data_IF_139178103033
#
_entry.id   IF_139178103033
#
_cell.length_a   1.000
_cell.length_b   1.000
_cell.length_c   1.000
_cell.angle_alpha   90.00
_cell.angle_beta   90.00
_cell.angle_gamma   90.00
#
_symmetry.space_group_name_H-M   'P 1'
#
loop_
_entity.id
_entity.type
_entity.pdbx_description
1 polymer ?
#
# COMPACT_ATOMS: atom_id res chain seq x y z
N UNK A 1 24.37 33.53 5.43
CA UNK A 1 25.18 32.20 5.97
C UNK A 1 24.41 31.40 6.48
N UNK A 2 24.40 31.15 8.38
CA UNK A 2 23.72 29.95 8.98
C UNK A 2 22.90 29.20 8.25
N UNK A 3 22.02 29.54 7.41
CA UNK A 3 20.80 28.72 6.76
C UNK A 3 21.30 27.33 5.61
N UNK A 4 22.61 28.12 4.86
CA UNK A 4 22.63 27.27 4.30
C UNK A 4 23.76 26.52 4.40
N UNK A 5 24.42 26.73 5.76
CA UNK A 5 25.57 25.44 6.53
C UNK A 5 24.60 24.32 7.21
N UNK A 6 23.16 24.81 7.75
CA UNK A 6 22.35 23.72 8.15
C UNK A 6 22.11 22.89 6.69
N UNK A 7 21.12 23.11 5.67
CA UNK A 7 21.17 22.16 4.52
C UNK A 7 22.08 21.37 3.51
N UNK A 8 23.73 21.93 4.12
CA UNK A 8 24.56 21.23 3.51
C UNK A 8 25.22 20.40 4.38
N UNK A 9 25.02 20.04 5.89
CA UNK A 9 25.15 19.26 6.95
C UNK A 9 24.08 18.09 6.55
N UNK A 10 22.54 18.56 6.34
CA UNK A 10 21.76 17.44 5.71
C UNK A 10 21.80 16.80 4.40
N UNK A 11 22.64 17.91 3.58
CA UNK A 11 22.63 16.76 2.34
C UNK A 11 24.33 15.61 2.96
N UNK A 12 25.05 16.20 3.28
CA UNK A 12 26.18 15.54 3.72
C UNK A 12 25.86 14.12 4.73
N UNK A 13 24.66 14.19 5.46
CA UNK A 13 24.10 13.12 6.26
C UNK A 13 23.15 12.28 5.43
N UNK A 14 22.89 13.11 4.13
CA UNK A 14 21.82 12.40 3.10
C UNK A 14 22.65 11.03 2.29
N UNK A 15 23.84 11.67 1.85
CA UNK A 15 25.37 11.05 1.23
C UNK A 15 25.71 10.45 1.91
N UNK A 16 26.25 10.57 3.55
CA UNK A 16 26.98 9.34 4.09
C UNK A 16 25.50 8.36 4.33
N UNK A 17 24.09 8.21 4.13
CA UNK A 17 23.46 7.58 4.14
C UNK A 17 23.56 6.42 3.02
N UNK A 18 23.31 7.31 1.32
CA UNK A 18 23.15 6.18 0.32
C UNK A 18 24.94 5.38 0.37
N UNK A 19 26.01 6.43 0.65
CA UNK A 19 27.30 5.14 0.84
C UNK A 19 27.41 4.21 1.25
N UNK A 20 26.40 4.11 2.35
CA UNK A 20 26.21 3.28 3.34
C UNK A 20 25.20 1.92 2.73
N UNK A 21 24.34 2.36 1.49
CA UNK A 21 23.22 1.47 1.09
C UNK A 21 24.42 1.30 -0.02
N UNK A 22 25.14 1.26 -0.88
CA UNK A 22 25.86 0.94 -1.85
C UNK A 22 27.06 0.00 -1.16
N UNK A 23 27.30 0.17 0.18
CA UNK A 23 28.28 -0.63 0.94
C UNK A 23 27.42 -2.27 1.30
N UNK A 24 26.13 -1.98 1.51
CA UNK A 24 25.46 -3.07 1.98
C UNK A 24 24.98 -3.97 0.59
N UNK A 25 24.67 -3.03 -0.92
CA UNK A 25 24.42 -4.18 -1.98
C UNK A 25 25.73 -5.13 -2.72
N UNK A 26 26.71 -3.56 -2.42
CA UNK A 26 28.70 -4.13 -2.67
C UNK A 26 28.77 -5.55 -1.75
N UNK A 27 28.48 -5.75 -0.86
CA UNK A 27 28.57 -7.10 -0.01
C UNK A 27 27.74 -8.03 -0.20
N UNK A 28 26.51 -7.57 -0.75
CA UNK A 28 25.37 -8.83 -1.20
C UNK A 28 25.77 -9.51 -1.94
N UNK A 29 26.29 -8.54 -3.11
CA UNK A 29 26.80 -8.78 -4.74
C UNK A 29 28.16 -9.79 -4.59
N UNK A 30 28.53 -9.60 -3.28
CA UNK A 30 30.11 -10.69 -3.54
C UNK A 30 29.95 -11.14 -3.16
N UNK A 31 28.83 -12.05 -1.87
CA UNK A 31 28.05 -12.98 -0.78
C UNK A 31 27.60 -14.05 -1.93
N UNK A 32 27.06 -13.69 -2.73
CA UNK A 32 25.91 -14.28 -3.69
C UNK A 32 26.29 -14.94 -5.24
N UNK A 33 26.19 -15.77 -5.54
CA UNK A 33 26.38 -16.24 -6.74
C UNK A 33 24.95 -16.52 -7.33
N UNK A 34 24.33 -16.01 -7.44
CA UNK A 34 22.65 -15.71 -8.11
C UNK A 34 22.88 -14.43 -8.85
N UNK A 35 22.44 -14.55 -10.23
CA UNK A 35 22.41 -13.59 -11.40
C UNK A 35 21.56 -12.44 -10.78
N UNK A 36 20.59 -13.08 -10.94
CA UNK A 36 18.96 -11.91 -10.47
C UNK A 36 19.36 -10.58 -9.45
N UNK A 37 20.10 -11.40 -8.10
CA UNK A 37 20.50 -10.75 -7.15
C UNK A 37 21.54 -9.64 -7.39
N UNK A 38 22.61 -10.53 -7.82
CA UNK A 38 23.64 -9.56 -8.84
C UNK A 38 23.09 -8.13 -9.65
N UNK A 39 22.39 -8.53 -10.23
CA UNK A 39 21.87 -7.62 -11.45
C UNK A 39 20.85 -6.65 -10.55
N UNK A 40 20.33 -7.02 -9.24
CA UNK A 40 19.49 -5.92 -8.48
C UNK A 40 20.24 -5.11 -7.56
N UNK A 41 21.59 -5.71 -7.53
CA UNK A 41 22.45 -4.74 -6.76
C UNK A 41 23.20 -4.01 -7.48
N UNK A 42 23.46 -4.25 -8.60
CA UNK A 42 24.70 -3.12 -9.44
C UNK A 42 23.09 -2.66 -10.13
N UNK A 43 22.14 -2.83 -10.08
CA UNK A 43 20.75 -1.49 -10.20
C UNK A 43 21.13 -0.71 -9.08
N UNK A 44 20.39 -1.16 -8.05
CA UNK A 44 20.70 -0.21 -6.39
C UNK A 44 21.82 0.49 -6.41
N UNK A 45 23.16 0.31 -6.90
CA UNK A 45 24.22 0.95 -6.63
C UNK A 45 24.51 2.01 -7.70
N UNK A 46 23.81 1.65 -8.70
CA UNK A 46 23.92 2.35 -9.44
C UNK A 46 22.74 3.92 -9.77
N UNK A 47 21.58 3.31 -8.92
CA UNK A 47 20.77 4.60 -8.78
C UNK A 47 21.34 5.41 -7.74
N UNK A 48 21.74 4.52 -6.49
CA UNK A 48 22.18 5.33 -5.37
C UNK A 48 23.49 6.34 -5.24
N UNK A 49 24.35 5.81 -6.87
CA UNK A 49 25.55 6.62 -7.14
C UNK A 49 25.27 7.98 -7.70
N UNK A 50 23.88 7.75 -8.71
CA UNK A 50 23.02 8.54 -9.09
C UNK A 50 22.20 9.91 -8.31
N UNK A 51 21.79 9.31 -7.30
CA UNK A 51 21.74 10.10 -5.88
C UNK A 51 22.70 11.09 -5.17
N UNK A 52 23.85 10.31 -4.82
CA UNK A 52 25.11 10.86 -4.38
C UNK A 52 25.28 11.92 -5.36
N UNK A 53 25.39 11.85 -6.88
CA UNK A 53 25.68 12.86 -7.52
C UNK A 53 25.01 14.10 -7.64
N UNK A 54 23.59 13.67 -7.49
CA UNK A 54 22.67 14.89 -7.39
C UNK A 54 22.96 15.72 -6.26
N UNK A 55 22.95 15.42 -4.84
CA UNK A 55 23.56 15.81 -3.29
C UNK A 55 24.78 16.76 -3.69
N UNK A 56 25.82 15.98 -4.02
CA UNK A 56 27.18 16.85 -4.20
C UNK A 56 26.89 17.90 -5.38
N UNK A 57 25.86 17.32 -6.28
CA UNK A 57 25.77 18.80 -6.81
C UNK A 57 25.18 19.87 -6.30
N UNK A 58 23.99 19.52 -5.26
CA UNK A 58 23.40 20.45 -5.27
C UNK A 58 23.88 21.04 -3.63
N UNK A 59 25.33 20.73 -3.08
CA UNK A 59 26.11 21.00 -2.42
C UNK A 59 26.98 22.11 -2.96
N UNK A 60 28.04 21.49 -4.31
CA UNK A 60 28.34 22.67 -5.08
C UNK A 60 27.69 24.11 -5.39
N UNK A 61 26.52 23.82 -6.07
CA UNK A 61 25.33 24.82 -5.82
C UNK A 61 25.66 25.76 -4.94
N UNK A 62 25.02 25.44 -3.62
CA UNK A 62 25.04 26.11 -2.32
C UNK A 62 26.51 26.89 -1.80
N UNK A 63 27.68 25.93 -2.69
CA UNK A 63 28.70 26.59 -1.95
C UNK A 63 28.94 27.97 -2.97
N UNK A 64 28.71 27.75 -4.50
CA UNK A 64 28.58 29.00 -5.23
C UNK A 64 27.89 29.68 -4.95
N UNK A 65 26.97 29.57 -4.64
CA UNK A 65 25.66 30.52 -3.31
C UNK A 65 26.48 31.39 -2.50
N UNK A 66 27.38 30.91 -1.23
CA UNK A 66 27.90 31.67 -0.99
C UNK A 66 29.02 32.56 -0.86
N UNK A 67 29.60 31.82 -2.08
CA UNK A 67 31.03 32.61 -2.69
C UNK A 67 30.60 34.20 -3.55
N UNK A 68 29.35 34.25 -4.37
CA UNK A 68 29.32 35.19 -4.38
C UNK A 68 28.71 36.21 -3.81
N UNK A 69 28.52 36.47 -2.60
CA UNK A 69 28.01 37.63 -2.09
C UNK A 69 29.31 38.07 -1.25
N UNK A 70 30.62 38.19 -2.00
CA UNK A 70 31.76 38.69 -1.15
C UNK A 70 32.41 39.81 -2.11
N UNK A 71 32.20 39.96 -2.87
CA UNK A 71 32.52 40.69 -4.58
C UNK A 71 31.61 42.02 -4.70
N UNK A 72 31.72 42.94 -4.40
CA UNK A 72 31.44 44.25 -4.79
C UNK A 72 31.95 45.41 -4.99
N UNK A 73 32.38 45.49 -6.43
CA UNK A 73 32.81 47.05 -7.11
C UNK A 73 32.31 46.97 -8.17
N UNK A 74 32.02 48.26 -8.56
CA UNK A 74 31.68 48.84 -10.15
C UNK A 74 31.82 49.96 -10.37
N UNK A 75 32.58 50.87 -11.16
CA UNK A 75 32.11 50.95 -12.39
C UNK A 75 32.27 51.25 -13.72
N UNK A 76 31.65 51.13 -15.19
CA UNK A 76 31.69 52.27 -16.27
C UNK A 76 32.04 52.06 -17.37
N UNK A 77 30.91 52.63 -18.15
CA UNK A 77 31.51 53.03 -19.81
C UNK A 77 31.39 52.00 -21.20
N UNK A 78 30.54 52.30 -21.74
CA UNK A 78 30.68 52.22 -23.33
C UNK A 78 30.70 50.48 -23.61
N UNK A 79 30.07 50.04 -24.95
CA UNK A 79 29.38 50.46 -26.27
C UNK A 79 28.16 49.60 -27.08
N UNK A 80 27.35 50.22 -27.48
CA UNK A 80 25.93 49.78 -27.99
C UNK A 80 26.72 50.13 -29.72
N UNK A 81 25.96 49.55 -30.79
CA UNK A 81 24.94 49.03 -31.04
C UNK A 81 24.87 47.87 -31.55
N UNK A 82 23.78 47.17 -32.15
CA UNK A 82 22.58 46.89 -33.00
C UNK A 82 21.41 46.24 -32.80
N UNK A 83 20.15 46.48 -32.90
CA UNK A 83 19.38 45.89 -33.16
C UNK A 83 18.69 45.21 -34.80
N UNK A 84 18.29 44.31 -34.89
CA UNK A 84 16.71 44.09 -35.36
C UNK A 84 15.76 43.14 -34.71
N UNK A 85 14.87 43.45 -34.04
CA UNK A 85 13.41 43.24 -34.24
C UNK A 85 12.56 43.53 -35.57
N UNK A 86 11.99 43.00 -36.20
CA UNK A 86 10.81 42.48 -35.35
C UNK A 86 9.56 41.42 -36.03
N UNK A 87 8.57 40.92 -35.40
CA UNK A 87 7.13 40.44 -35.55
C UNK A 87 6.62 39.60 -37.05
N UNK A 88 5.27 38.88 -36.63
CA UNK A 88 4.61 38.28 -37.95
C UNK A 88 4.92 36.60 -38.19
N UNK A 89 3.97 36.21 -38.62
CA UNK A 89 2.77 35.89 -37.72
C UNK A 89 1.46 34.93 -38.72
N UNK A 90 1.53 33.35 -38.65
CA UNK A 90 0.36 32.61 -38.38
C UNK A 90 0.04 31.59 -39.86
N UNK A 91 -0.73 30.67 -39.35
CA UNK A 91 -1.29 30.32 -41.13
C UNK A 91 -0.16 29.36 -41.49
N UNK A 92 -0.59 27.67 -41.85
CA UNK A 92 -1.88 26.79 -41.75
C UNK A 92 -1.48 25.71 -42.44
N UNK A 93 -2.58 24.40 -41.69
CA UNK A 93 -2.74 23.26 -42.89
C UNK A 93 -1.72 22.21 -44.05
N UNK A 94 -1.81 20.70 -44.36
CA UNK A 94 -2.48 20.34 -44.28
C UNK A 94 -2.32 19.14 -44.19
N UNK A 95 -3.25 17.63 -43.81
CA UNK A 95 -3.41 16.71 -44.18
C UNK A 95 -2.03 15.63 -44.46
N UNK A 96 -2.60 14.02 -45.28
CA UNK A 96 -3.47 12.68 -44.88
C UNK A 96 -3.40 11.81 -45.42
N UNK A 97 -2.98 11.08 -44.01
CA UNK A 97 -3.11 9.39 -44.70
C UNK A 97 -2.60 8.41 -43.22
N UNK A 98 -4.06 8.21 -43.07
CA UNK A 98 -4.14 6.44 -43.05
C UNK A 98 -3.57 5.32 -43.55
N UNK A 99 -3.60 4.67 -42.19
CA UNK A 99 -3.50 3.36 -42.53
C UNK A 99 -4.21 2.41 -40.93
N UNK A 100 -5.14 1.88 -41.42
CA UNK A 100 -6.25 0.98 -40.38
C UNK A 100 -5.95 0.19 -39.14
N UNK A 101 -5.80 -0.06 -38.56
CA UNK A 101 -6.54 -1.42 -37.65
C UNK A 101 -5.67 -2.01 -36.70
N UNK A 102 -5.99 -2.79 -36.24
CA UNK A 102 -7.19 -2.99 -34.78
C UNK A 102 -6.92 -3.20 -33.58
N UNK A 103 -8.07 -2.62 -32.77
CA UNK A 103 -8.29 -2.64 -31.50
C UNK A 103 -8.15 -4.04 -30.74
N UNK A 104 -7.03 -3.99 -30.01
CA UNK A 104 -6.81 -5.45 -29.07
C UNK A 104 -7.62 -5.43 -27.94
N UNK A 105 -8.86 -5.75 -27.75
CA UNK A 105 -10.04 -6.24 -26.52
C UNK A 105 -9.15 -6.54 -25.50
N UNK A 106 -8.78 -6.45 -24.33
CA UNK A 106 -8.59 -7.39 -23.23
C UNK A 106 -8.51 -8.86 -23.14
N UNK A 107 -8.58 -9.62 -23.74
CA UNK A 107 -8.62 -11.06 -23.65
C UNK A 107 -8.17 -11.63 -22.53
N UNK A 108 -8.78 -11.74 -21.25
CA UNK A 108 -8.96 -12.84 -20.24
C UNK A 108 -8.37 -14.08 -20.35
N UNK A 109 -7.34 -14.39 -20.88
CA UNK A 109 -7.02 -15.73 -20.86
C UNK A 109 -7.15 -16.57 -19.60
N UNK A 110 -8.05 -17.42 -19.52
CA UNK A 110 -7.85 -18.06 -18.36
C UNK A 110 -6.82 -19.88 -18.43
N UNK A 111 -6.08 -18.92 -17.04
CA UNK A 111 -5.03 -20.07 -16.86
C UNK A 111 -5.44 -21.48 -16.67
N UNK A 112 -5.23 -22.25 -17.71
CA UNK A 112 -5.01 -24.02 -17.10
C UNK A 112 -4.41 -24.38 -15.80
N UNK A 113 -5.53 -24.85 -15.27
CA UNK A 113 -4.94 -25.56 -13.89
C UNK A 113 -3.88 -26.40 -14.01
N UNK A 114 -2.70 -26.46 -14.17
CA UNK A 114 -1.64 -27.10 -14.65
C UNK A 114 -0.40 -27.10 -14.76
N UNK A 115 0.12 -26.47 -13.89
CA UNK A 115 1.53 -25.84 -12.88
C UNK A 115 1.59 -26.50 -11.59
N UNK A 116 2.24 -26.98 -10.77
CA UNK A 116 2.58 -27.44 -9.29
C UNK A 116 3.50 -26.54 -9.30
N UNK A 117 3.32 -25.33 -8.84
CA UNK A 117 4.52 -24.41 -8.36
C UNK A 117 5.24 -24.98 -6.96
N UNK A 118 6.05 -25.21 -7.82
CA UNK A 118 7.03 -25.77 -6.05
C UNK A 118 7.62 -24.47 -5.30
N UNK A 119 7.06 -23.22 -5.39
CA UNK A 119 7.52 -22.24 -4.41
C UNK A 119 6.07 -21.98 -3.86
N UNK A 120 5.97 -22.03 -2.43
CA UNK A 120 4.64 -21.40 -2.03
C UNK A 120 4.22 -20.00 -1.07
N UNK A 121 4.55 -19.23 -2.28
CA UNK A 121 4.40 -17.69 -2.33
C UNK A 121 2.76 -17.56 -1.81
N UNK A 122 3.06 -17.42 -0.80
CA UNK A 122 1.35 -16.79 0.07
C UNK A 122 1.10 -15.86 -0.40
N UNK A 123 0.11 -15.68 -1.45
CA UNK A 123 -0.99 -14.19 -1.77
C UNK A 123 -1.58 -13.82 -0.42
N UNK A 124 -1.00 -13.00 -0.13
CA UNK A 124 -1.53 -12.31 1.28
C UNK A 124 -2.97 -11.28 1.16
N UNK A 125 -4.06 -11.57 1.97
CA UNK A 125 -5.61 -10.51 1.61
C UNK A 125 -5.23 -8.95 2.19
N UNK A 126 -5.69 -7.74 1.94
CA UNK A 126 -5.07 -6.72 2.30
C UNK A 126 -5.57 -7.02 4.18
N UNK A 127 -6.58 -7.46 4.21
CA UNK A 127 -6.97 -7.47 5.95
C UNK A 127 -5.62 -8.41 6.51
N UNK A 128 -4.86 -9.09 5.50
CA UNK A 128 -3.84 -10.29 5.81
C UNK A 128 -2.96 -9.34 6.17
N UNK A 129 -2.46 -8.43 5.23
CA UNK A 129 -1.27 -7.26 5.48
C UNK A 129 -1.12 -6.16 6.65
N UNK A 130 -2.78 -6.21 7.51
CA UNK A 130 -2.94 -5.73 8.35
C UNK A 130 -2.36 -6.40 9.81
N UNK A 131 -2.58 -7.46 9.72
CA UNK A 131 -2.88 -8.06 10.75
C UNK A 131 -0.78 -8.46 11.40
N UNK A 132 -1.16 -8.46 13.27
CA UNK A 132 0.13 -8.34 13.48
C UNK A 132 1.15 -9.71 13.11
N UNK A 133 0.61 -10.62 13.00
CA UNK A 133 1.44 -11.85 12.96
C UNK A 133 1.67 -11.72 11.43
N UNK A 134 1.58 -11.57 10.35
CA UNK A 134 2.19 -11.14 9.06
C UNK A 134 3.31 -10.79 8.76
N UNK A 135 3.95 -11.72 8.26
CA UNK A 135 5.90 -11.15 8.19
C UNK A 135 5.70 -9.49 7.78
N UNK A 136 6.50 -8.74 8.24
CA UNK A 136 6.97 -7.50 7.46
C UNK A 136 7.92 -7.32 6.10
N UNK A 137 6.66 -8.32 5.35
CA UNK A 137 7.68 -8.08 3.73
C UNK A 137 7.30 -6.59 3.00
N UNK A 138 8.07 -6.86 1.88
CA UNK A 138 8.00 -5.45 1.07
C UNK A 138 6.25 -4.99 0.60
N UNK A 139 5.49 -6.28 0.43
CA UNK A 139 4.08 -5.74 0.21
C UNK A 139 3.01 -5.13 1.45
N UNK A 140 3.35 -5.99 2.78
CA UNK A 140 3.10 -5.24 4.16
C UNK A 140 3.47 -3.62 4.31
N UNK A 141 5.07 -3.38 4.07
CA UNK A 141 5.52 -1.99 4.21
C UNK A 141 4.59 -1.12 3.12
N UNK A 142 4.94 -1.48 1.96
CA UNK A 142 4.57 -0.96 0.67
C UNK A 142 3.16 -0.22 0.79
N UNK A 143 1.90 -1.34 1.58
CA UNK A 143 0.71 -0.76 1.90
C UNK A 143 0.87 0.04 3.40
N UNK A 144 1.49 -0.28 4.17
CA UNK A 144 1.65 0.36 5.14
C UNK A 144 1.83 1.68 4.79
N UNK A 145 2.86 2.18 4.16
CA UNK A 145 3.35 3.34 3.94
C UNK A 145 2.23 4.55 3.19
N UNK A 146 1.26 3.73 1.91
CA UNK A 146 0.38 4.48 1.38
C UNK A 146 -0.68 4.51 2.20
N UNK A 147 -1.12 4.01 3.24
CA UNK A 147 -2.34 3.85 4.19
C UNK A 147 -1.91 4.88 5.39
N UNK A 148 -1.05 5.22 5.74
CA UNK A 148 -0.16 6.00 6.59
C UNK A 148 -0.52 7.62 6.46
N UNK A 149 0.30 7.85 5.04
CA UNK A 149 0.22 8.66 4.18
C UNK A 149 -1.03 9.34 3.74
N UNK A 150 -1.64 8.55 3.25
CA UNK A 150 -3.33 8.48 3.23
C UNK A 150 -3.99 9.43 4.41
N UNK A 151 -3.53 8.41 5.66
CA UNK A 151 -4.26 8.91 6.58
C UNK A 151 -3.66 10.02 6.83
N UNK A 152 -2.59 10.69 7.43
CA UNK A 152 -2.14 11.91 7.70
C UNK A 152 -2.54 13.03 7.07
N UNK A 153 -3.28 12.79 5.80
CA UNK A 153 -3.36 13.47 4.65
C UNK A 153 -4.84 14.19 5.43
N UNK A 154 -5.77 13.19 5.55
CA UNK A 154 -7.21 13.26 6.24
C UNK A 154 -7.18 13.12 7.43
N UNK A 155 -6.15 13.20 8.18
CA UNK A 155 -6.08 14.17 9.75
C UNK A 155 -5.76 15.49 9.76
N UNK A 156 -5.01 15.76 8.94
CA UNK A 156 -4.42 17.30 8.74
C UNK A 156 -5.47 17.78 8.43
N UNK A 157 -6.48 17.45 7.13
CA UNK A 157 -7.27 18.06 6.58
C UNK A 157 -8.39 18.36 7.86
N UNK A 158 -8.72 17.56 8.62
CA UNK A 158 -9.47 17.15 9.80
C UNK A 158 -9.08 18.28 10.96
N UNK A 159 -7.85 18.63 11.19
CA UNK A 159 -7.44 19.35 12.19
C UNK A 159 -7.36 20.71 11.60
N UNK A 160 -7.38 20.92 10.10
CA UNK A 160 -7.66 22.82 9.48
C UNK A 160 -8.70 22.64 9.73
N UNK A 161 -9.91 22.14 9.64
CA UNK A 161 -11.40 22.03 10.13
C UNK A 161 -11.57 22.24 11.13
N UNK A 162 -11.12 21.58 12.23
CA UNK A 162 -11.15 22.10 13.98
C UNK A 162 -10.84 23.69 14.05
N UNK A 163 -9.22 23.79 13.61
CA UNK A 163 -8.59 25.04 13.82
C UNK A 163 -9.49 26.30 12.90
N UNK A 164 -10.28 26.11 11.82
CA UNK A 164 -11.41 27.21 11.55
C UNK A 164 -12.35 27.22 12.51
N UNK A 165 -13.49 25.69 13.24
CA UNK A 165 -14.23 26.09 14.16
C UNK A 165 -14.23 27.35 15.50
N UNK A 166 -12.86 26.48 15.52
CA UNK A 166 -12.16 27.43 17.24
C UNK A 166 -12.50 28.74 16.97
N UNK A 167 -11.94 29.49 15.62
CA UNK A 167 -11.95 31.02 15.43
C UNK A 167 -13.29 31.37 15.22
N UNK A 168 -14.44 30.85 14.97
CA UNK A 168 -15.63 31.01 14.61
C UNK A 168 -16.16 30.70 16.06
N UNK A 169 -16.12 29.67 16.98
CA UNK A 169 -16.70 29.91 18.41
C UNK A 169 -16.11 31.27 19.35
N UNK A 170 -14.88 31.58 18.43
CA UNK A 170 -14.20 32.41 19.36
C UNK A 170 -14.73 33.94 19.21
N UNK A 171 -15.42 33.93 17.63
CA UNK A 171 -16.05 35.81 17.27
C UNK A 171 -17.44 35.02 17.79
N UNK A 172 -17.96 34.05 17.98
CA UNK A 172 -19.53 34.34 18.68
C UNK A 172 -19.48 34.09 20.15
N UNK A 173 -18.46 33.76 20.97
CA UNK A 173 -18.26 34.17 22.16
C UNK A 173 -18.77 32.55 22.93
N UNK A 174 -19.35 31.30 22.19
CA UNK A 174 -19.67 30.27 22.94
C UNK A 174 -18.68 29.54 23.29
N UNK A 175 -18.04 29.93 24.94
CA UNK A 175 -17.50 29.13 25.41
C UNK A 175 -17.10 27.13 25.60
N UNK A 176 -18.43 27.01 25.53
CA UNK A 176 -19.19 25.60 25.53
C UNK A 176 -18.14 24.99 24.18
N UNK A 177 -18.99 25.23 23.44
CA UNK A 177 -17.91 24.71 21.48
C UNK A 177 -16.72 24.87 21.68
N UNK A 178 -16.16 26.22 21.77
CA UNK A 178 -14.70 26.48 21.79
C UNK A 178 -14.04 25.35 22.22
N UNK A 179 -14.18 25.04 23.95
CA UNK A 179 -13.91 23.74 24.88
C UNK A 179 -14.07 23.08 24.21
N UNK A 180 -14.74 22.17 22.97
CA UNK A 180 -15.34 20.78 22.70
C UNK A 180 -13.93 20.57 21.25
N UNK A 181 -14.15 21.85 20.72
CA UNK A 181 -13.00 22.30 19.54
C UNK A 181 -11.90 21.87 19.54
N UNK A 182 -11.37 22.67 20.99
CA UNK A 182 -10.08 22.39 21.50
C UNK A 182 -9.70 21.19 22.06
N UNK A 183 -10.63 20.13 22.39
CA UNK A 183 -9.96 19.11 23.45
C UNK A 183 -10.16 18.20 22.08
N UNK A 184 -11.24 17.98 20.41
CA UNK A 184 -10.74 17.59 19.21
C UNK A 184 -9.69 17.85 18.84
N UNK A 185 -9.10 19.30 18.74
CA UNK A 185 -7.56 19.75 18.26
C UNK A 185 -6.40 18.62 18.96
N UNK A 186 -6.40 18.85 20.47
CA UNK A 186 -5.62 18.22 21.31
C UNK A 186 -5.29 16.74 20.61
N UNK A 187 -6.97 15.89 20.51
CA UNK A 187 -7.36 14.70 20.04
C UNK A 187 -5.97 14.46 18.78
N UNK A 188 -6.34 15.12 17.91
CA UNK A 188 -6.35 15.21 16.59
C UNK A 188 -4.49 15.06 16.26
N UNK A 189 -3.91 16.57 17.22
CA UNK A 189 -2.78 16.61 17.13
C UNK A 189 -1.99 15.71 17.63
N UNK A 190 -2.44 15.08 18.52
CA UNK A 190 -1.72 13.34 19.10
C UNK A 190 -1.82 12.42 17.94
N UNK A 191 -2.64 12.04 17.59
CA UNK A 191 -2.48 11.07 16.61
C UNK A 191 -2.03 11.21 15.16
N UNK A 192 -1.70 12.89 14.89
CA UNK A 192 -0.88 13.20 13.72
C UNK A 192 0.40 12.74 14.40
N UNK A 193 0.74 13.03 15.63
CA UNK A 193 2.31 12.54 16.25
C UNK A 193 2.56 11.34 16.24
N UNK A 194 1.38 10.10 16.46
CA UNK A 194 1.77 8.94 16.40
C UNK A 194 1.73 8.20 14.89
N UNK A 195 1.08 9.16 13.91
CA UNK A 195 0.83 8.52 12.49
C UNK A 195 2.65 9.04 11.58
N UNK A 196 2.40 10.33 12.49
CA UNK A 196 4.30 10.30 11.60
C UNK A 196 5.31 10.08 12.28
N UNK A 197 5.62 9.54 13.16
CA UNK A 197 5.63 8.33 14.14
C UNK A 197 6.35 7.12 13.48
N UNK A 198 4.98 6.60 13.06
CA UNK A 198 4.84 5.15 12.36
C UNK A 198 5.05 4.84 10.93
N UNK A 199 4.83 6.33 10.05
CA UNK A 199 5.48 6.38 9.17
C UNK A 199 6.62 6.73 8.72
N UNK A 200 7.63 7.48 9.90
CA UNK A 200 9.02 7.48 9.73
C UNK A 200 9.75 6.10 10.51
N UNK A 201 9.13 5.49 10.85
CA UNK A 201 9.38 3.42 10.89
C UNK A 201 9.05 3.40 9.83
N UNK A 202 8.39 3.24 9.24
CA UNK A 202 7.71 2.25 7.94
C UNK A 202 9.09 2.71 6.78
N UNK A 203 9.16 4.28 6.41
CA UNK A 203 9.74 4.53 5.62
C UNK A 203 11.58 4.11 5.77
N UNK A 204 11.48 3.90 6.78
CA UNK A 204 12.81 3.47 7.49
C UNK A 204 13.16 2.03 7.08
N UNK A 205 12.25 1.41 7.34
CA UNK A 205 11.95 -0.02 6.90
C UNK A 205 12.01 -0.49 5.13
N UNK A 206 11.65 0.56 4.45
CA UNK A 206 11.71 -0.08 2.87
C UNK A 206 13.15 0.68 2.68
N UNK A 207 13.85 1.22 2.66
CA UNK A 207 15.17 1.94 2.95
C UNK A 207 15.84 0.98 2.84
N UNK A 208 15.51 -0.32 4.17
CA UNK A 208 16.41 -1.39 4.57
C UNK A 208 16.43 -2.47 3.82
N UNK A 209 15.67 -2.62 2.29
CA UNK A 209 15.61 -3.11 1.06
C UNK A 209 15.50 -4.62 1.78
N UNK A 210 14.82 -5.23 2.57
CA UNK A 210 14.11 -6.68 2.81
C UNK A 210 13.47 -7.45 1.23
N UNK A 211 13.84 -8.02 1.24
CA UNK A 211 13.39 -8.55 -0.16
C UNK A 211 12.88 -10.27 0.31
N UNK A 212 11.79 -10.94 -0.03
CA UNK A 212 10.77 -11.70 0.60
C UNK A 212 11.30 -13.29 0.27
N UNK A 213 12.92 -13.54 0.25
CA UNK A 213 13.44 -14.82 0.07
C UNK A 213 13.72 -15.49 1.29
N UNK A 214 14.53 -15.29 2.02
CA UNK A 214 14.84 -16.02 3.60
C UNK A 214 14.19 -15.48 4.97
N UNK A 215 12.90 -15.77 5.05
CA UNK A 215 12.27 -15.95 6.51
C UNK A 215 12.26 -16.99 7.30
N UNK A 216 13.95 -17.46 7.54
CA UNK A 216 14.10 -18.72 8.72
C UNK A 216 13.50 -17.78 9.62
N UNK A 217 13.39 -18.41 10.85
CA UNK A 217 13.07 -17.97 12.44
C UNK A 217 13.83 -17.18 12.70
N UNK A 218 13.95 -15.94 12.82
CA UNK A 218 14.48 -14.75 13.71
C UNK A 218 14.09 -14.15 14.90
N UNK A 219 14.10 -14.85 15.90
CA UNK A 219 13.45 -14.54 16.76
C UNK A 219 13.63 -13.58 18.19
N UNK A 220 12.57 -12.69 17.50
CA UNK A 220 11.83 -11.20 18.01
C UNK A 220 12.24 -10.49 19.43
N UNK A 221 13.04 -10.82 19.85
CA UNK A 221 13.25 -10.16 20.77
C UNK A 221 13.35 -8.58 20.73
N UNK A 222 11.73 -8.42 21.13
CA UNK A 222 11.31 -7.41 21.13
C UNK A 222 11.73 -6.22 22.38
N UNK A 223 12.60 -5.16 21.89
CA UNK A 223 12.74 -4.41 23.27
C UNK A 223 11.77 -3.94 23.48
N UNK A 224 11.35 -4.43 25.04
CA UNK A 224 10.39 -2.99 25.83
C UNK A 224 10.27 -2.09 25.70
N UNK A 225 9.06 -1.58 25.60
CA UNK A 225 8.78 -0.24 25.92
C UNK A 225 9.32 0.30 27.28
N UNK A 226 10.16 0.94 27.66
CA UNK A 226 10.96 1.06 28.95
C UNK A 226 9.42 1.78 28.98
N UNK A 227 8.41 1.32 30.35
CA UNK A 227 7.24 1.86 30.98
C UNK A 227 7.80 3.49 31.31
N UNK A 228 6.70 4.64 30.85
CA UNK A 228 6.94 5.91 30.84
C UNK A 228 6.76 6.06 32.41
N UNK A 229 7.54 6.62 33.42
CA UNK A 229 7.68 6.66 34.56
C UNK A 229 6.16 6.86 36.01
N UNK A 230 6.01 5.75 35.99
CA UNK A 230 4.29 5.93 36.43
C UNK A 230 3.97 4.64 36.30
N UNK A 231 2.47 4.81 37.33
CA UNK A 231 1.58 3.42 37.19
C UNK A 231 0.44 3.96 35.97
N UNK A 232 0.17 3.85 35.31
CA UNK A 232 -0.70 4.06 34.30
C UNK A 232 -1.50 3.19 34.16
N UNK A 233 -2.89 3.81 33.14
CA UNK A 233 -4.49 2.88 33.18
C UNK A 233 -4.64 2.70 31.82
N UNK A 234 -4.59 1.78 30.85
CA UNK A 234 -4.60 1.50 29.61
C UNK A 234 -6.32 1.42 29.26
N UNK A 235 -6.57 2.08 28.30
CA UNK A 235 -8.24 2.10 27.96
C UNK A 235 -8.30 2.03 26.47
N UNK A 236 -9.12 1.04 25.89
CA UNK A 236 -9.39 0.64 24.54
C UNK A 236 -10.99 1.37 24.61
N UNK A 237 -10.61 1.90 22.99
CA UNK A 237 -12.30 2.49 22.77
C UNK A 237 -12.27 2.25 21.41
N UNK A 238 -13.69 1.88 20.57
CA UNK A 238 -13.64 1.42 19.50
C UNK A 238 -14.75 2.98 18.68
N UNK A 239 -14.67 3.07 17.81
CA UNK A 239 -15.47 3.67 17.22
C UNK A 239 -16.29 3.83 15.95
N UNK A 240 -16.95 3.62 15.33
CA UNK A 240 -17.28 3.51 14.41
C UNK A 240 -17.83 4.55 13.29
N UNK A 241 -17.79 5.49 11.97
CA UNK A 241 -17.51 6.64 11.68
C UNK A 241 -17.40 7.52 12.37
N UNK A 242 -16.49 7.93 13.62
CA UNK A 242 -15.62 8.70 14.57
C UNK A 242 -16.83 8.54 16.15
N UNK A 243 -18.02 8.03 15.68
CA UNK A 243 -18.80 7.75 17.06
C UNK A 243 -17.86 6.63 17.95
N UNK A 244 -18.03 6.67 19.04
CA UNK A 244 -17.52 5.64 20.01
C UNK A 244 -18.99 5.13 19.86
N UNK A 245 -18.44 3.33 19.80
CA UNK A 245 -19.31 2.74 20.60
C UNK A 245 -19.28 1.45 21.32
N UNK A 246 -18.11 1.20 22.00
CA UNK A 246 -17.34 0.51 22.65
C UNK A 246 -16.05 1.21 23.68
N UNK A 247 -15.90 0.92 25.38
CA UNK A 247 -15.23 1.10 25.49
C UNK A 247 -14.42 0.25 26.62
N UNK A 248 -13.62 -0.34 26.82
CA UNK A 248 -12.71 -1.13 27.55
C UNK A 248 -13.08 -0.74 29.11
N UNK A 249 -13.01 -1.45 30.53
CA UNK A 249 -12.89 -0.87 31.63
C UNK A 249 -10.96 -0.19 31.73
N UNK A 250 -10.31 0.63 32.48
CA UNK A 250 -9.32 0.98 32.55
C UNK A 250 -8.17 -0.41 32.98
N UNK A 251 -7.17 -0.62 32.33
CA UNK A 251 -6.67 -1.87 32.89
C UNK A 251 -5.06 -1.41 32.98
N UNK A 252 -4.07 -1.60 33.63
CA UNK A 252 -2.65 -1.67 34.44
C UNK A 252 -1.65 -2.71 33.77
N UNK A 253 -2.47 -3.72 33.26
CA UNK A 253 -1.37 -4.95 32.30
C UNK A 253 -1.56 -4.95 31.40
N UNK A 254 -2.43 -3.74 30.94
CA UNK A 254 -2.47 -3.98 28.96
C UNK A 254 -2.91 -5.64 28.65
N UNK A 255 -4.07 -6.08 29.69
CA UNK A 255 -4.85 -7.31 29.33
C UNK A 255 -6.41 -6.92 29.62
N UNK A 256 -7.50 -6.77 28.49
CA UNK A 256 -8.68 -6.76 28.14
C UNK A 256 -8.98 -7.71 28.26
N UNK A 257 -10.01 -8.45 29.00
CA UNK A 257 -11.04 -9.65 28.79
C UNK A 257 -12.33 -9.00 28.74
N UNK A 258 -12.54 -8.18 27.66
CA UNK A 258 -13.51 -8.10 27.44
C UNK A 258 -14.14 -8.31 26.19
N UNK A 259 -15.47 -8.55 25.78
CA UNK A 259 -15.94 -9.01 24.58
C UNK A 259 -17.43 -7.88 24.23
N UNK A 260 -17.85 -7.46 22.97
CA UNK A 260 -18.33 -6.69 22.70
C UNK A 260 -18.87 -6.80 21.59
N UNK A 261 -19.71 -7.41 21.22
CA UNK A 261 -20.70 -7.00 20.28
C UNK A 261 -21.29 -5.50 19.80
N UNK A 262 -20.89 -4.99 18.20
CA UNK A 262 -20.93 -3.82 17.83
C UNK A 262 -21.94 -4.04 16.77
N UNK A 263 -22.94 -3.63 16.82
CA UNK A 263 -24.27 -3.72 14.89
C UNK A 263 -23.88 -2.55 14.15
N UNK A 264 -23.17 -2.77 13.45
CA UNK A 264 -23.04 -1.44 11.87
C UNK A 264 -23.90 -1.62 11.17
N UNK A 265 -24.31 -0.41 10.84
CA UNK A 265 -25.06 -0.53 9.49
C UNK A 265 -24.77 0.46 8.58
N UNK A 266 -23.83 0.19 7.37
CA UNK A 266 -23.55 1.17 6.06
C UNK A 266 -22.03 1.89 6.78
N UNK A 267 -21.40 1.93 7.61
CA UNK A 267 -20.46 1.91 7.79
C UNK A 267 -18.94 1.64 6.99
N UNK A 268 -18.27 2.29 6.81
CA UNK A 268 -16.72 2.08 5.65
C UNK A 268 -16.04 1.68 6.36
N UNK A 269 -15.67 2.73 7.63
CA UNK A 269 -14.25 2.44 8.70
C UNK A 269 -14.89 2.28 10.21
N UNK A 270 -14.18 1.49 11.20
CA UNK A 270 -13.97 0.74 12.28
C UNK A 270 -12.56 1.57 13.09
N UNK A 271 -12.39 2.18 13.64
CA UNK A 271 -11.31 2.93 14.63
C UNK A 271 -11.04 2.27 15.49
N UNK A 272 -10.31 2.06 16.43
CA UNK A 272 -9.30 1.19 17.57
C UNK A 272 -8.86 1.92 17.82
N UNK A 273 -9.13 3.04 19.07
CA UNK A 273 -7.95 3.97 19.81
C UNK A 273 -7.24 3.19 21.19
N UNK A 274 -6.12 3.08 21.73
CA UNK A 274 -5.60 2.88 22.61
C UNK A 274 -4.77 4.20 23.20
N UNK A 275 -5.54 4.47 24.27
CA UNK A 275 -5.34 5.70 25.48
C UNK A 275 -4.42 5.15 26.50
N UNK A 276 -3.52 5.72 26.91
CA UNK A 276 -3.11 5.76 28.32
C UNK A 276 -3.78 6.88 29.25
N UNK A 277 -3.99 6.41 30.73
CA UNK A 277 -4.72 7.03 31.46
C UNK A 277 -3.18 7.60 32.72
N UNK A 278 -2.88 9.36 32.74
CA UNK A 278 -1.80 9.12 33.82
C UNK A 278 -2.71 9.17 35.22
N UNK A 279 -2.29 8.26 36.40
CA UNK A 279 -2.89 8.20 37.14
C UNK A 279 -2.65 9.52 37.79
N UNK A 280 -2.05 10.68 37.93
CA UNK A 280 -1.96 12.04 38.25
C UNK A 280 -3.05 13.18 37.72
N UNK A 281 -3.50 12.75 36.45
CA UNK A 281 -4.42 13.84 35.96
C UNK A 281 -5.93 12.87 35.78
N UNK A 282 -6.91 13.16 36.35
CA UNK A 282 -7.78 12.22 36.41
C UNK A 282 -8.36 12.62 34.88
N UNK A 283 -8.61 13.38 34.14
CA UNK A 283 -9.57 13.70 32.72
C UNK A 283 -8.25 13.35 31.90
N UNK A 284 -6.99 13.58 32.11
CA UNK A 284 -5.71 13.59 30.40
C UNK A 284 -5.92 12.28 30.36
N UNK A 285 -6.28 11.77 29.07
CA UNK A 285 -6.33 10.67 28.47
C UNK A 285 -5.32 11.02 27.25
N UNK A 286 -4.23 10.18 26.54
CA UNK A 286 -3.18 10.25 25.59
C UNK A 286 -3.41 9.19 24.69
N UNK A 287 -3.55 9.22 23.50
CA UNK A 287 -3.53 8.16 22.76
C UNK A 287 -2.02 7.71 22.78
N UNK A 288 -1.80 6.08 22.62
CA UNK A 288 -0.46 5.45 22.52
C UNK A 288 -0.44 5.06 21.40
N UNK A 289 -1.69 4.45 20.85
CA UNK A 289 -1.98 3.45 19.12
C UNK A 289 -3.47 3.61 18.72
N UNK A 290 -3.52 3.42 17.66
CA UNK A 290 -4.73 4.04 16.89
C UNK A 290 -4.35 2.75 15.47
N UNK A 291 -5.17 2.25 15.12
CA UNK A 291 -5.67 1.29 14.31
C UNK A 291 -7.03 1.48 13.27
N UNK A 292 -6.90 1.97 12.16
CA UNK A 292 -8.31 1.93 11.32
C UNK A 292 -8.22 0.34 10.36
N UNK A 293 -9.42 0.41 10.09
CA UNK A 293 -10.08 -0.95 9.48
C UNK A 293 -11.17 -0.71 8.48
N UNK A 294 -10.85 -0.94 7.37
CA UNK A 294 -12.08 -0.74 6.20
C UNK A 294 -13.01 -2.20 6.60
N UNK A 295 -13.98 -1.84 6.86
CA UNK A 295 -15.48 -2.67 7.07
C UNK A 295 -15.84 -3.65 5.46
N UNK A 296 -15.40 -2.61 4.41
CA UNK A 296 -15.66 -3.93 3.51
C UNK A 296 -14.29 -4.55 3.54
N UNK A 297 -12.99 -4.15 3.75
CA UNK A 297 -11.97 -5.37 4.12
C UNK A 297 -12.69 -6.69 4.98
N UNK A 298 -13.17 -6.67 5.81
CA UNK A 298 -13.98 -7.70 6.84
C UNK A 298 -14.58 -8.27 6.40
N UNK A 299 -15.90 -7.17 5.83
CA UNK A 299 -16.82 -8.17 4.58
C UNK A 299 -16.69 -9.15 3.73
N UNK A 300 -15.29 -8.46 2.85
CA UNK A 300 -14.28 -9.51 1.91
C UNK A 300 -13.73 -10.81 2.29
N UNK A 301 -13.28 -10.67 3.50
CA UNK A 301 -12.76 -11.61 4.48
C UNK A 301 -14.04 -12.80 4.81
N UNK A 302 -15.05 -12.32 5.31
CA UNK A 302 -16.12 -13.11 5.85
C UNK A 302 -16.76 -13.76 4.59
N UNK A 303 -16.65 -12.66 3.28
CA UNK A 303 -16.74 -13.87 2.06
C UNK A 303 -16.03 -14.49 1.70
N UNK A 304 -14.95 -14.54 1.70
CA UNK A 304 -13.58 -15.70 1.43
C UNK A 304 -13.72 -16.57 2.28
N UNK A 305 -14.13 -16.20 3.83
CA UNK A 305 -14.08 -17.82 4.91
C UNK A 305 -15.35 -18.74 4.56
N UNK A 306 -16.69 -17.86 3.95
CA UNK A 306 -17.84 -18.48 3.45
C UNK A 306 -17.82 -19.70 2.22
N UNK A 307 -17.20 -19.27 1.16
CA UNK A 307 -16.56 -19.47 -0.24
C UNK A 307 -16.10 -21.10 0.41
N UNK A 308 -14.41 -20.38 0.84
CA UNK A 308 -13.85 -21.50 1.40
C UNK A 308 -14.69 -22.83 2.21
N UNK A 309 -15.61 -22.66 2.54
CA UNK A 309 -16.47 -23.54 3.78
C UNK A 309 -17.43 -23.98 2.36
N UNK A 310 -17.83 -23.73 1.48
CA UNK A 310 -19.24 -23.70 0.46
C UNK A 310 -18.12 -24.45 -0.88
N UNK A 311 -16.92 -24.59 -0.54
CA UNK A 311 -16.12 -25.62 -1.71
C UNK A 311 -16.17 -26.95 -1.31
N UNK A 312 -17.27 -27.16 -0.73
CA UNK A 312 -17.40 -28.60 -0.82
C UNK A 312 -17.44 -29.45 -1.93
N UNK A 313 -17.16 -30.74 -1.76
CA UNK A 313 -16.53 -31.40 -3.42
C UNK A 313 -17.37 -31.78 -4.82
N UNK A 314 -17.96 -30.24 -4.96
CA UNK A 314 -19.16 -30.69 -6.44
C UNK A 314 -18.96 -29.21 -6.92
N UNK A 315 -17.15 -28.25 -6.93
CA UNK A 315 -17.28 -27.07 -7.54
C UNK A 315 -16.21 -28.05 -8.87
N UNK A 316 -16.73 -28.59 -9.67
CA UNK A 316 -16.20 -29.10 -10.95
C UNK A 316 -15.76 -27.65 -11.55
N UNK A 317 -14.84 -27.21 -12.08
CA UNK A 317 -14.77 -25.88 -13.23
C UNK A 317 -15.22 -26.13 -14.67
N UNK A 318 -15.25 -25.24 -15.07
CA UNK A 318 -16.17 -25.42 -16.33
C UNK A 318 -15.31 -26.11 -17.55
N UNK A 319 -13.70 -26.18 -17.03
CA UNK A 319 -12.81 -26.87 -18.18
C UNK A 319 -13.62 -27.91 -18.47
N UNK A 320 -13.27 -28.88 -16.85
CA UNK A 320 -13.86 -30.56 -16.85
C UNK A 320 -15.25 -30.55 -17.59
N UNK A 321 -15.88 -29.72 -16.91
CA UNK A 321 -17.36 -29.88 -17.85
C UNK A 321 -17.55 -29.74 -19.52
N UNK A 322 -16.66 -29.06 -19.80
CA UNK A 322 -16.42 -29.23 -21.53
C UNK A 322 -15.29 -30.79 -21.83
N UNK A 323 -14.95 -31.55 -21.26
CA UNK A 323 -14.29 -32.23 -21.54
C UNK A 323 -15.07 -33.78 -21.26
N UNK A 324 -16.14 -33.44 -20.27
CA UNK A 324 -17.31 -34.19 -20.20
C UNK A 324 -17.95 -34.61 -21.37
N UNK A 325 -18.31 -33.01 -21.90
CA UNK A 325 -19.11 -33.19 -23.55
C UNK A 325 -18.68 -33.75 -24.44
N UNK A 326 -17.34 -33.98 -24.76
CA UNK A 326 -16.83 -34.46 -25.89
C UNK A 326 -17.11 -36.13 -26.06
N UNK A 327 -16.82 -36.94 -24.92
CA UNK A 327 -16.98 -38.02 -24.48
C UNK A 327 -18.81 -38.79 -25.33
N UNK A 328 -19.74 -37.56 -25.42
CA UNK A 328 -20.77 -37.65 -26.16
C UNK A 328 -20.86 -37.21 -27.59
N UNK A 329 -19.85 -36.48 -28.17
CA UNK A 329 -19.85 -35.52 -29.16
C UNK A 329 -19.71 -36.72 -30.29
N UNK A 330 -18.68 -37.53 -29.82
CA UNK A 330 -17.71 -37.94 -31.13
C UNK A 330 -18.17 -39.62 -31.28
N UNK A 331 -19.77 -40.29 -30.68
CA UNK A 331 -20.04 -41.46 -31.08
C UNK A 331 -21.22 -41.27 -32.00
N UNK A 332 -21.50 -39.68 -32.41
CA UNK A 332 -22.98 -39.63 -33.60
C UNK A 332 -22.56 -39.41 -34.57
N UNK A 333 -20.87 -39.29 -35.17
CA UNK A 333 -20.69 -38.74 -36.65
C UNK A 333 -19.45 -39.57 -36.87
N UNK A 334 -20.13 -40.93 -37.58
CA UNK A 334 -19.08 -41.33 -38.14
C UNK A 334 -19.75 -42.61 -39.30
N UNK A 335 -20.76 -42.50 -39.94
CA UNK A 335 -21.12 -43.21 -41.14
C UNK A 335 -21.52 -42.77 -42.31
N UNK A 336 -20.71 -42.32 -43.69
CA UNK A 336 -20.78 -42.02 -44.70
C UNK A 336 -19.39 -41.78 -45.61
N UNK A 337 -19.17 -42.01 -46.50
CA UNK A 337 -19.40 -43.63 -47.34
C UNK A 337 -17.83 -43.59 -48.10
N UNK A 338 -18.13 -44.98 -49.00
CA UNK A 338 -19.00 -45.46 -49.45
C UNK A 338 -18.46 -46.91 -50.17
N UNK A 339 -19.06 -47.93 -51.11
CA UNK A 339 -18.12 -48.81 -51.50
C UNK A 339 -18.63 -49.82 -51.84
N UNK A 340 -19.59 -50.62 -52.73
CA UNK A 340 -19.91 -51.42 -53.54
C UNK A 340 -19.59 -52.72 -53.35
N UNK A 341 -21.23 -53.16 -54.29
CA UNK A 341 -20.89 -54.67 -54.11
C UNK A 341 -21.65 -55.72 -53.55
N UNK A 342 -22.91 -56.28 -54.01
CA UNK A 342 -23.57 -57.94 -54.58
C UNK A 342 -24.20 -58.55 -53.27
N UNK A 343 -25.46 -58.93 -53.23
CA UNK A 343 -26.10 -60.17 -53.28
C UNK A 343 -26.54 -60.64 -51.88
N UNK A 344 -27.82 -60.93 -51.61
CA UNK A 344 -28.50 -61.46 -50.37
C UNK A 344 -29.80 -61.66 -50.29
N UNK A 345 -30.74 -62.41 -50.40
CA UNK A 345 -31.86 -61.90 -50.16
C UNK A 345 -32.31 -62.95 -48.78
N UNK A 346 -32.54 -62.51 -47.96
CA UNK A 346 -33.96 -63.88 -47.50
C UNK A 346 -35.18 -62.71 -45.71
N UNK A 347 -36.28 -63.15 -46.44
CA UNK A 347 -36.89 -62.97 -45.21
C UNK A 347 -37.00 -62.65 -43.71
N UNK A 348 -38.38 -62.12 -43.42
CA UNK A 348 -38.61 -61.97 -42.43
C UNK A 348 -38.91 -63.08 -41.39
N UNK A 349 -39.37 -63.01 -40.59
CA UNK A 349 -40.43 -62.20 -38.94
C UNK A 349 -40.59 -62.25 -37.97
N UNK A 350 -41.28 -61.33 -37.31
CA UNK A 350 -42.29 -61.00 -36.18
C UNK A 350 -42.08 -62.44 -35.06
N UNK A 351 -41.55 -61.51 -33.63
CA UNK A 351 -42.50 -61.74 -32.89
C UNK A 351 -42.40 -60.50 -31.88
N UNK A 352 -43.56 -60.06 -30.93
CA UNK A 352 -44.19 -60.15 -30.12
C UNK A 352 -43.57 -60.17 -28.30
N UNK A 353 -42.83 -58.90 -27.87
CA UNK A 353 -44.34 -58.70 -26.47
C UNK A 353 -44.17 -59.47 -25.07
N UNK A 354 -44.45 -58.50 -24.47
CA UNK A 354 -44.40 -59.41 -23.19
C UNK A 354 -43.32 -59.44 -22.03
N UNK A 355 -43.09 -59.73 -20.98
CA UNK A 355 -43.80 -58.85 -19.82
C UNK A 355 -43.31 -58.46 -18.59
N UNK A 356 -43.65 -57.39 -18.01
CA UNK A 356 -43.71 -57.21 -16.51
C UNK A 356 -42.07 -56.95 -15.88
#
# INVERSE_FOLDING_TARGET
MASNRVKIDELQQRIAKERKIIHGFQVMRTATGNQDIIRSCDSKIRDSEKTISFYEQSIRELHESVDQGTSTSAPSTREAPVDPRPTHSAHSSHSTSYSDQPSSHSTLVPSSPGSKNSTGAKTYSPLDLIKYDTPLTAAKIGRMLHHLEFKIAVENQYKNGIEKMLKLYQQEGDKKSRSEAERKRIESNQKMMLLTQALKRYKNLEVTGIKDDDAESEERKGHPRRPLSGITESIVVVKVEDTPRARTHPVRNDRWNEAFEIHVDKANELEVIIYDRASSAQDSVIPIGVLWIRLSDVVEELRRKKFGLESGPGWVTAARVKENRKWWCDQAAGTSSDGSSTLGLQSSPLARSDFS
#
